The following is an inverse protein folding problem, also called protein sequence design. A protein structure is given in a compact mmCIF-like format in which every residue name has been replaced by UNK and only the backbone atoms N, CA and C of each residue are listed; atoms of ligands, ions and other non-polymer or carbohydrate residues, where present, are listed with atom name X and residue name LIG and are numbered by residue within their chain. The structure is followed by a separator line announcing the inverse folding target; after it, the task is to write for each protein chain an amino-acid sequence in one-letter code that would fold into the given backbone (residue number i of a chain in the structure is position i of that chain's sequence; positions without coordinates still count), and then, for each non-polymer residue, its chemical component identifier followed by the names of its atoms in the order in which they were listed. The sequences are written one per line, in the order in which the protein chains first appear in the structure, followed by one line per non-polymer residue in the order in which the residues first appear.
data_IF_898189855211
#
_entry.id   IF_898189855211
#
_cell.length_a   1.000
_cell.length_b   1.000
_cell.length_c   1.000
_cell.angle_alpha   90.00
_cell.angle_beta   90.00
_cell.angle_gamma   90.00
#
_symmetry.space_group_name_H-M   'P 1'
#
loop_
_entity.id
_entity.type
_entity.pdbx_description
1 polymer ?
#
# COMPACT_ATOMS: atom_id res chain seq x y z
N UNK A 1 6.95 -50.95 1.47
CA UNK A 1 7.50 -49.19 1.68
C UNK A 1 6.98 -48.22 0.92
N UNK A 2 6.77 -48.80 -0.26
CA UNK A 2 5.99 -47.83 -1.57
C UNK A 2 4.75 -47.07 -1.08
N UNK A 3 3.68 -47.52 -0.40
CA UNK A 3 2.56 -46.94 -0.29
C UNK A 3 3.05 -46.08 0.97
N UNK A 4 3.46 -46.06 1.83
CA UNK A 4 3.70 -44.83 2.70
C UNK A 4 4.39 -43.38 2.03
N UNK A 5 5.10 -43.71 0.51
CA UNK A 5 5.51 -42.49 0.53
C UNK A 5 4.44 -42.09 -0.53
N UNK A 6 3.20 -42.96 -1.01
CA UNK A 6 2.30 -42.19 -1.68
C UNK A 6 1.05 -41.20 -0.69
N UNK A 7 1.08 -42.08 0.53
CA UNK A 7 0.11 -41.33 1.70
C UNK A 7 0.76 -40.02 1.89
N UNK A 8 2.16 -39.94 2.15
CA UNK A 8 2.50 -38.42 2.38
C UNK A 8 3.01 -37.46 1.31
N UNK A 9 2.95 -37.92 -0.20
CA UNK A 9 2.85 -36.89 -1.17
C UNK A 9 1.45 -36.67 -1.41
N UNK A 10 0.40 -37.21 -1.15
CA UNK A 10 -1.12 -36.82 -1.04
C UNK A 10 -1.27 -36.20 0.01
N UNK A 11 -1.26 -36.50 1.45
CA UNK A 11 -0.87 -35.47 2.73
C UNK A 11 -0.27 -34.45 2.26
N UNK A 12 1.04 -34.07 1.40
CA UNK A 12 1.72 -33.01 1.48
C UNK A 12 0.62 -32.12 0.27
N UNK A 13 0.52 -32.74 -0.81
CA UNK A 13 -0.84 -32.09 -1.66
C UNK A 13 -1.85 -31.60 -1.28
N UNK A 14 -3.03 -32.27 -0.69
CA UNK A 14 -4.08 -31.84 0.06
C UNK A 14 -3.65 -30.71 1.14
N UNK A 15 -2.55 -30.61 1.69
CA UNK A 15 -2.41 -29.66 2.70
C UNK A 15 -2.00 -28.27 2.34
N UNK A 16 -1.24 -28.08 0.99
CA UNK A 16 -1.08 -27.55 0.31
C UNK A 16 -2.20 -26.64 -0.69
N UNK A 17 -3.21 -27.40 -0.64
CA UNK A 17 -4.58 -27.28 -1.45
C UNK A 17 -5.05 -26.73 -0.52
N UNK A 18 -5.31 -26.80 1.04
CA UNK A 18 -5.92 -26.10 2.05
C UNK A 18 -5.51 -24.82 2.36
N UNK A 19 -4.15 -24.81 2.61
CA UNK A 19 -3.54 -23.75 2.59
C UNK A 19 -3.84 -22.39 1.66
N UNK A 20 -3.56 -22.65 0.00
CA UNK A 20 -4.36 -21.78 -0.98
C UNK A 20 -5.34 -21.62 -0.69
N UNK A 21 -5.99 -22.24 0.13
CA UNK A 21 -7.90 -22.52 -0.47
C UNK A 21 -8.59 -21.29 1.09
N UNK A 22 -7.54 -21.15 2.47
CA UNK A 22 -7.78 -20.40 3.54
C UNK A 22 -7.97 -18.91 3.24
N UNK A 23 -6.75 -18.44 1.86
CA UNK A 23 -6.96 -16.97 1.16
C UNK A 23 -8.22 -16.27 0.72
N UNK A 24 -9.19 -17.75 0.64
CA UNK A 24 -10.51 -17.01 -0.24
C UNK A 24 -11.72 -16.30 0.84
N UNK A 25 -11.53 -16.85 2.26
CA UNK A 25 -12.31 -15.65 2.77
C UNK A 25 -12.10 -14.45 2.82
N UNK A 26 -12.90 -14.07 1.85
CA UNK A 26 -13.39 -12.13 2.14
C UNK A 26 -14.52 -12.19 2.97
N UNK A 27 -14.30 -11.77 4.30
CA UNK A 27 -15.34 -10.94 4.94
C UNK A 27 -15.92 -9.43 3.85
N UNK A 28 -16.69 -9.32 3.91
CA UNK A 28 -17.19 -8.09 2.98
C UNK A 28 -16.45 -7.19 3.83
N UNK A 29 -15.23 -6.82 4.36
CA UNK A 29 -14.17 -5.50 4.39
C UNK A 29 -14.97 -4.25 3.95
N UNK A 30 -16.07 -3.65 4.14
CA UNK A 30 -16.83 -2.42 3.79
C UNK A 30 -16.29 -1.57 4.33
N UNK A 31 -14.91 -1.11 3.40
CA UNK A 31 -14.52 -0.15 3.72
C UNK A 31 -14.93 1.44 3.42
N UNK A 32 -15.92 0.86 2.40
CA UNK A 32 -16.45 2.74 1.81
C UNK A 32 -17.76 2.91 2.47
N UNK A 33 -18.37 3.77 2.48
CA UNK A 33 -19.48 4.48 2.70
C UNK A 33 -20.76 3.90 2.16
N UNK A 34 -21.68 3.88 2.76
CA UNK A 34 -23.02 3.12 2.69
C UNK A 34 -23.54 3.71 1.62
N UNK A 35 -24.18 2.55 1.06
CA UNK A 35 -24.89 3.39 -0.63
C UNK A 35 -25.84 4.37 -0.81
N UNK A 36 -26.14 5.74 -1.34
CA UNK A 36 -26.36 6.85 -1.38
C UNK A 36 -28.15 6.29 -1.67
N UNK A 37 -28.91 6.94 -0.82
CA UNK A 37 -30.22 6.83 -0.95
C UNK A 37 -31.27 8.04 -1.84
N UNK A 38 -29.97 8.70 -2.04
CA UNK A 38 -30.41 10.18 -2.47
C UNK A 38 -29.72 10.82 -3.43
N UNK A 39 -29.68 11.75 -4.85
CA UNK A 39 -29.47 12.42 -5.42
C UNK A 39 -28.15 13.32 -5.16
N UNK A 40 -28.89 13.60 -3.89
CA UNK A 40 -27.36 14.64 -2.93
C UNK A 40 -26.32 13.91 -2.29
N UNK A 41 -26.43 12.28 -2.15
CA UNK A 41 -26.00 11.91 -1.43
C UNK A 41 -24.80 11.00 -2.44
N UNK A 42 -25.32 10.54 -3.55
CA UNK A 42 -24.32 10.04 -5.06
C UNK A 42 -23.15 11.16 -4.73
N UNK A 43 -23.84 12.55 -5.17
CA UNK A 43 -22.63 13.59 -5.46
C UNK A 43 -21.43 13.96 -4.83
N UNK A 44 -21.38 14.07 -3.00
CA UNK A 44 -21.28 13.43 -1.87
C UNK A 44 -20.24 12.44 -2.39
N UNK A 45 -20.57 11.26 -2.48
CA UNK A 45 -20.09 9.97 -2.79
C UNK A 45 -18.81 9.79 -3.31
N UNK A 46 -18.93 10.66 -4.46
CA UNK A 46 -18.29 10.64 -5.47
C UNK A 46 -17.08 11.83 -5.39
N UNK A 47 -17.80 13.09 -4.91
CA UNK A 47 -16.40 13.94 -4.61
C UNK A 47 -15.53 13.56 -3.42
N UNK A 48 -16.38 12.51 -2.24
CA UNK A 48 -15.28 11.72 -1.63
C UNK A 48 -14.55 11.02 -1.70
N UNK A 49 -14.98 10.17 -2.87
CA UNK A 49 -13.97 8.94 -3.57
C UNK A 49 -12.36 9.88 -4.37
N UNK A 50 -13.20 11.48 -5.15
CA UNK A 50 -11.99 11.47 -5.62
C UNK A 50 -11.16 12.35 -4.98
N UNK A 51 -11.87 13.14 -3.54
CA UNK A 51 -10.72 13.43 -2.84
C UNK A 51 -9.90 12.81 -1.79
N UNK A 52 -9.97 11.48 -1.53
CA UNK A 52 -9.49 10.14 -0.96
C UNK A 52 -8.71 9.83 -2.09
N UNK A 53 -8.79 9.84 -3.10
CA UNK A 53 -7.87 9.78 -4.19
C UNK A 53 -6.54 10.30 -4.55
N UNK A 54 -7.28 11.89 -4.31
CA UNK A 54 -6.35 12.73 -4.42
C UNK A 54 -5.33 12.67 -3.26
N UNK A 55 -5.98 12.64 -2.02
CA UNK A 55 -5.03 12.30 -1.10
C UNK A 55 -4.34 11.39 -0.91
N UNK A 56 -4.25 10.56 -1.42
CA UNK A 56 -3.54 9.17 -1.52
C UNK A 56 -2.49 9.54 -2.43
N UNK A 57 -2.94 9.80 -3.39
CA UNK A 57 -0.92 10.12 -4.34
C UNK A 57 -0.90 10.72 -4.25
N UNK A 58 -0.91 12.20 -2.84
CA UNK A 58 -0.28 12.94 -2.65
C UNK A 58 0.81 12.60 -1.31
N UNK A 59 -0.20 11.64 -0.82
CA UNK A 59 0.81 10.89 0.38
C UNK A 59 2.13 10.04 -0.30
N UNK A 60 1.86 9.12 -1.15
CA UNK A 60 2.76 8.73 -1.80
C UNK A 60 4.09 9.22 -2.57
N UNK A 61 3.52 10.38 -3.26
CA UNK A 61 4.55 11.25 -3.30
C UNK A 61 5.55 11.39 -2.23
N UNK A 62 5.13 12.60 -1.16
CA UNK A 62 5.56 12.99 -0.17
C UNK A 62 6.34 11.67 0.36
N UNK A 63 5.65 10.60 0.65
CA UNK A 63 6.56 9.68 1.49
C UNK A 63 7.48 9.17 0.62
N UNK A 64 7.79 9.02 -0.88
CA UNK A 64 8.51 8.28 -2.00
C UNK A 64 9.63 9.94 -1.72
N UNK A 65 9.34 11.10 -1.97
CA UNK A 65 10.36 12.00 -1.47
C UNK A 65 10.85 12.03 -0.30
N UNK A 66 10.49 11.32 1.13
CA UNK A 66 10.65 11.70 1.81
C UNK A 66 11.70 10.83 2.07
N UNK A 67 11.53 9.09 1.27
CA UNK A 67 12.25 8.05 1.66
C UNK A 67 13.07 7.92 0.65
N UNK A 68 13.09 8.73 -0.34
CA UNK A 68 14.65 9.17 -1.28
C UNK A 68 15.43 9.91 -0.49
N UNK A 69 15.38 10.90 0.55
CA UNK A 69 16.18 11.70 0.79
C UNK A 69 16.64 11.15 1.95
N UNK A 70 16.13 10.06 2.49
CA UNK A 70 16.72 9.28 3.73
C UNK A 70 17.66 8.33 3.09
N UNK A 71 17.43 7.81 2.11
CA UNK A 71 18.14 6.25 1.51
C UNK A 71 19.60 7.35 0.83
N UNK A 72 19.61 8.59 0.12
CA UNK A 72 20.22 9.12 -0.22
C UNK A 72 21.97 9.95 0.49
N UNK A 73 20.45 10.46 1.93
CA UNK A 73 21.19 11.04 2.18
C UNK A 73 22.25 10.51 3.63
N UNK A 74 21.81 9.46 3.73
CA UNK A 74 22.54 8.41 5.00
C UNK A 74 23.68 9.06 5.05
N UNK A 75 24.03 9.08 6.49
CA UNK A 75 25.40 9.07 7.40
C UNK A 75 26.07 8.20 6.85
N UNK A 76 25.83 7.48 6.63
CA UNK A 76 27.04 6.28 6.56
C UNK A 76 27.85 6.28 5.11
N UNK A 77 27.45 6.99 4.57
CA UNK A 77 27.84 6.97 2.98
C UNK A 77 29.04 7.88 2.76
N UNK A 78 29.23 9.43 4.13
CA UNK A 78 30.11 10.14 4.05
C UNK A 78 29.56 11.65 3.50
N UNK A 79 28.44 11.91 2.98
CA UNK A 79 28.15 13.18 3.10
C UNK A 79 28.57 13.75 3.84
N UNK A 80 29.06 15.26 3.69
CA UNK A 80 29.34 16.28 4.06
C UNK A 80 28.07 17.14 4.32
N UNK A 81 28.00 17.85 5.39
CA UNK A 81 26.73 18.48 5.67
C UNK A 81 27.22 20.13 4.75
N UNK A 82 26.60 20.63 3.45
CA UNK A 82 26.70 21.39 2.70
C UNK A 82 26.19 22.73 3.51
N UNK A 83 26.59 23.74 3.90
CA UNK A 83 25.90 25.08 4.54
C UNK A 83 25.34 25.81 3.16
N UNK A 84 23.63 25.83 3.28
CA UNK A 84 23.25 26.48 2.43
C UNK A 84 22.52 27.71 3.22
N UNK A 85 22.99 28.54 2.89
CA UNK A 85 21.98 30.29 3.73
C UNK A 85 20.66 30.61 3.21
N UNK A 86 20.69 30.16 1.84
CA UNK A 86 19.36 30.26 1.18
C UNK A 86 18.91 29.60 -0.23
N UNK A 87 17.60 29.27 -0.67
CA UNK A 87 17.40 29.20 -2.20
C UNK A 87 16.27 29.72 -2.48
N UNK A 88 16.38 30.93 -3.14
CA UNK A 88 15.35 31.96 -3.56
C UNK A 88 14.48 31.04 -4.69
N UNK A 89 15.12 29.77 -5.54
CA UNK A 89 14.02 28.81 -6.58
C UNK A 89 13.52 28.32 -5.43
N UNK A 90 13.52 27.44 -4.72
CA UNK A 90 12.49 26.52 -3.94
C UNK A 90 11.31 27.24 -3.18
N UNK A 91 11.44 28.74 -2.89
CA UNK A 91 10.97 29.35 -2.21
C UNK A 91 9.54 30.21 -2.86
N UNK A 92 10.25 30.02 -4.16
CA UNK A 92 8.92 31.18 -5.30
C UNK A 92 8.37 29.83 -5.95
N UNK A 93 8.49 28.30 -5.92
CA UNK A 93 7.65 27.38 -5.62
C UNK A 93 6.67 26.44 -5.49
#
# INVERSE_FOLDING_TARGET
MKARLANTMVGGFVALCTAVMSGVAHSAFELKLQPAQTDIARQMYDLHNLILLVCAVIFVIVFGIMFYSILKHRRSVGHKAQHFHENTTVEIL
#
